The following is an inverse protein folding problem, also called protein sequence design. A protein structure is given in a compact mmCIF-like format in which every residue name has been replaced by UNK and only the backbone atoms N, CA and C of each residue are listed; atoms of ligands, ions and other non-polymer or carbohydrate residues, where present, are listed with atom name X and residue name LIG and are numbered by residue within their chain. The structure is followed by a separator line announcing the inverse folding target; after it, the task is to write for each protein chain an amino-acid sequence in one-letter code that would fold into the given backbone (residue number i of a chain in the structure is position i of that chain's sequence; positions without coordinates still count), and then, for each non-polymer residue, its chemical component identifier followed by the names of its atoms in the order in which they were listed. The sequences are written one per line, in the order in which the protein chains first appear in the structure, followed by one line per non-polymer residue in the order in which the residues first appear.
data_IF_617947967846
#
_entry.id   IF_617947967846
#
_cell.length_a   1.000
_cell.length_b   1.000
_cell.length_c   1.000
_cell.angle_alpha   90.00
_cell.angle_beta   90.00
_cell.angle_gamma   90.00
#
_symmetry.space_group_name_H-M   'P 1'
#
loop_
_entity.id
_entity.type
_entity.pdbx_description
1 polymer ?
#
# COMPACT_ATOMS: atom_id res chain seq x y z
N UNK A 1 3.90 12.26 7.68
CA UNK A 1 3.93 13.74 7.72
C UNK A 1 3.06 14.00 7.51
N UNK A 2 2.59 14.56 6.25
CA UNK A 2 1.24 15.78 5.88
C UNK A 2 0.59 15.57 6.64
N UNK A 3 0.00 14.53 6.84
CA UNK A 3 -1.37 14.92 7.51
C UNK A 3 -1.81 14.89 9.04
N UNK A 4 -0.22 14.84 10.35
CA UNK A 4 0.37 15.41 11.07
C UNK A 4 0.62 16.74 11.18
N UNK A 5 0.66 17.48 10.31
CA UNK A 5 0.80 18.95 10.11
C UNK A 5 -0.42 19.80 10.04
N UNK A 6 -1.81 19.02 9.41
CA UNK A 6 -2.94 18.97 8.88
C UNK A 6 -3.82 18.97 10.60
N UNK A 7 -3.06 18.39 10.96
CA UNK A 7 -3.89 18.17 12.86
C UNK A 7 -3.53 19.34 13.83
N UNK A 8 -2.05 19.90 13.79
CA UNK A 8 -1.45 20.46 14.37
C UNK A 8 -2.32 22.21 14.00
N UNK A 9 -2.15 22.81 15.37
CA UNK A 9 -2.81 24.33 15.16
C UNK A 9 -1.55 25.26 15.35
N UNK A 10 -1.23 25.91 14.62
CA UNK A 10 -0.26 27.01 14.11
C UNK A 10 1.21 26.99 13.51
N UNK A 11 1.02 25.97 12.65
CA UNK A 11 1.89 25.37 12.13
C UNK A 11 2.54 26.87 11.11
N UNK A 12 4.28 26.94 11.24
CA UNK A 12 4.55 28.26 10.12
C UNK A 12 4.33 27.58 9.14
N UNK A 13 4.48 28.79 8.41
CA UNK A 13 3.72 28.77 6.93
C UNK A 13 4.47 28.16 5.99
N UNK A 14 6.18 27.88 5.99
CA UNK A 14 7.15 27.55 5.49
C UNK A 14 7.50 25.82 5.59
N UNK A 15 6.96 25.30 6.77
CA UNK A 15 6.03 23.91 6.93
C UNK A 15 4.85 23.22 6.55
N UNK A 16 4.10 24.18 6.50
CA UNK A 16 2.96 23.89 5.45
C UNK A 16 3.27 23.94 4.49
N UNK A 17 3.73 24.64 3.19
CA UNK A 17 4.20 24.48 2.60
C UNK A 17 5.26 23.51 1.92
N UNK A 18 6.08 22.46 2.69
CA UNK A 18 7.07 21.63 2.73
C UNK A 18 5.99 20.38 2.90
N UNK A 19 5.39 20.42 3.24
CA UNK A 19 4.33 19.39 3.79
C UNK A 19 3.79 18.88 2.59
N UNK A 20 2.96 20.14 2.08
CA UNK A 20 2.22 19.64 0.70
C UNK A 20 3.49 18.70 -0.72
N UNK A 21 4.79 19.31 -0.45
CA UNK A 21 5.67 19.02 -1.42
C UNK A 21 5.79 17.21 -0.94
N UNK A 22 5.51 16.63 0.16
CA UNK A 22 5.42 15.32 0.78
C UNK A 22 4.18 14.43 -0.76
N UNK A 23 4.81 13.99 -1.53
CA UNK A 23 4.02 13.13 -2.32
C UNK A 23 4.37 11.42 -1.93
N UNK A 24 2.93 10.89 -2.27
CA UNK A 24 2.89 9.39 -2.36
C UNK A 24 1.85 8.21 -3.43
N UNK A 25 2.27 7.26 -3.64
CA UNK A 25 0.73 7.03 -4.66
C UNK A 25 -0.06 6.54 -3.80
N UNK A 26 -0.93 6.31 -4.46
CA UNK A 26 -2.40 5.82 -3.67
C UNK A 26 -2.90 4.46 -4.73
N UNK A 27 -3.68 4.20 -4.25
CA UNK A 27 -4.68 2.88 -5.08
C UNK A 27 -5.78 1.67 -4.40
N UNK A 28 -5.74 0.50 -4.72
CA UNK A 28 -7.14 -0.78 -4.11
C UNK A 28 -6.18 -1.88 -4.57
N UNK A 29 -6.13 -1.95 -3.10
CA UNK A 29 -5.90 -3.64 -2.49
C UNK A 29 -6.98 -4.23 -2.66
N UNK A 30 -6.90 -5.06 -3.91
CA UNK A 30 -8.30 -6.58 -4.10
C UNK A 30 -7.76 -7.73 -3.58
N UNK A 31 -8.67 -7.93 -2.83
CA UNK A 31 -8.01 -9.61 -2.08
C UNK A 31 -9.41 -10.62 -2.32
N UNK A 32 -9.05 -12.05 -2.88
CA UNK A 32 -9.54 -12.36 -3.32
C UNK A 32 -10.07 -14.13 -2.36
N UNK A 33 -10.98 -14.32 -1.83
CA UNK A 33 -10.43 -15.84 -1.46
C UNK A 33 -11.12 -16.82 -1.99
N UNK A 34 -10.49 -18.46 -2.14
CA UNK A 34 -10.85 -18.93 -3.15
C UNK A 34 -11.07 -20.48 -2.18
N UNK A 35 -11.57 -21.45 -2.68
CA UNK A 35 -11.98 -22.69 -1.82
C UNK A 35 -11.02 -23.50 -2.65
N UNK A 36 -9.74 -23.27 -2.61
CA UNK A 36 -9.23 -24.27 -3.40
C UNK A 36 -7.56 -24.02 -3.09
N UNK A 37 -6.74 -24.57 -3.18
CA UNK A 37 -4.92 -24.51 -2.75
C UNK A 37 -4.45 -24.59 -4.28
N UNK A 38 -5.14 -24.90 -5.35
CA UNK A 38 -4.73 -24.93 -6.75
C UNK A 38 -4.28 -23.01 -7.26
N UNK A 39 -3.16 -22.75 -6.67
CA UNK A 39 -2.94 -21.82 -7.19
C UNK A 39 -1.14 -21.30 -7.78
N UNK A 40 -1.03 -20.06 -8.56
CA UNK A 40 0.65 -19.92 -9.07
C UNK A 40 1.39 -20.25 -7.82
N UNK A 41 2.15 -21.19 -7.81
CA UNK A 41 3.30 -21.29 -6.56
C UNK A 41 4.18 -20.03 -6.30
N UNK A 42 3.50 -19.10 -6.60
CA UNK A 42 4.57 -17.67 -6.01
C UNK A 42 4.23 -17.16 -5.14
N UNK A 43 4.95 -16.59 -4.20
CA UNK A 43 4.32 -15.92 -2.86
C UNK A 43 4.41 -14.62 -3.39
N UNK A 44 4.80 -13.70 -4.60
CA UNK A 44 4.55 -12.87 -5.78
C UNK A 44 4.85 -12.85 -6.85
N UNK A 45 4.24 -12.39 -7.65
CA UNK A 45 4.90 -11.79 -8.88
C UNK A 45 3.96 -10.42 -9.74
N UNK A 46 5.26 -9.71 -10.57
CA UNK A 46 4.36 -8.49 -10.69
C UNK A 46 4.03 -8.83 -12.64
N UNK A 47 2.99 -7.85 -12.62
CA UNK A 47 2.61 -7.59 -13.97
C UNK A 47 2.88 -6.87 -15.00
N UNK A 48 3.31 -6.46 -16.10
CA UNK A 48 3.53 -5.42 -17.21
C UNK A 48 3.39 -5.77 -18.26
N UNK A 49 2.13 -6.32 -18.35
CA UNK A 49 1.29 -6.29 -19.34
C UNK A 49 0.47 -4.99 -19.33
N UNK A 50 0.10 -3.59 -20.35
CA UNK A 50 -0.87 -2.68 -20.06
C UNK A 50 -1.81 -3.01 -19.66
N UNK A 51 -2.41 -3.39 -20.57
CA UNK A 51 -4.10 -4.29 -20.53
C UNK A 51 -4.60 -4.97 -19.28
N UNK A 52 -3.66 -4.90 -17.91
CA UNK A 52 -3.53 -5.86 -16.70
C UNK A 52 -3.78 -4.75 -15.75
N UNK A 53 -4.66 -4.33 -15.08
CA UNK A 53 -4.57 -3.10 -14.48
C UNK A 53 -3.96 -3.12 -13.07
N UNK A 54 -3.97 -4.88 -12.59
CA UNK A 54 -3.08 -5.19 -11.12
C UNK A 54 -1.24 -4.85 -11.69
N UNK A 55 -0.86 -3.98 -10.71
CA UNK A 55 0.75 -4.16 -10.82
C UNK A 55 1.31 -5.54 -10.40
N UNK A 56 0.50 -5.75 -9.11
CA UNK A 56 1.43 -7.05 -8.52
C UNK A 56 0.31 -7.83 -7.88
N UNK A 57 0.80 -9.24 -7.98
CA UNK A 57 -0.28 -9.91 -7.12
C UNK A 57 0.68 -10.84 -6.04
N UNK A 58 -0.06 -10.75 -5.03
CA UNK A 58 0.77 -11.44 -3.90
C UNK A 58 -0.65 -12.64 -3.38
N UNK A 59 0.50 -14.02 -2.86
CA UNK A 59 -0.75 -14.88 -2.02
C UNK A 59 -0.32 -14.79 -0.37
N UNK A 60 -1.13 -14.66 0.33
CA UNK A 60 -0.80 -14.38 2.03
C UNK A 60 -1.06 -16.14 2.27
N UNK A 61 -1.63 -17.00 1.90
CA UNK A 61 -2.13 -18.18 2.15
C UNK A 61 -0.78 -19.14 1.98
N UNK A 62 0.33 -18.93 0.67
CA UNK A 62 2.00 -18.96 0.48
C UNK A 62 2.96 -18.74 1.51
N UNK A 63 2.84 -17.30 2.31
CA UNK A 63 3.24 -17.06 2.92
C UNK A 63 3.36 -18.19 4.54
N UNK A 64 1.94 -18.02 4.86
CA UNK A 64 1.96 -18.99 6.10
C UNK A 64 0.55 -19.47 6.30
N UNK A 65 0.32 -20.96 6.09
CA UNK A 65 -0.87 -21.93 5.79
C UNK A 65 -1.84 -21.16 6.91
N UNK A 66 -1.69 -20.39 8.18
CA UNK A 66 -2.82 -19.91 8.78
C UNK A 66 -3.35 -18.90 8.38
N UNK A 67 -2.95 -18.00 7.35
CA UNK A 67 -3.27 -17.28 6.50
C UNK A 67 -4.74 -17.52 5.65
N UNK A 68 -5.74 -18.34 5.57
CA UNK A 68 -6.16 -19.43 5.11
C UNK A 68 -6.80 -20.61 5.97
N UNK A 69 -8.16 -20.75 5.86
CA UNK A 69 -8.87 -21.97 6.13
C UNK A 69 -7.93 -23.41 5.53
N UNK A 70 -8.40 -24.59 6.23
CA UNK A 70 -8.11 -25.23 5.50
C UNK A 70 -8.64 -25.75 3.83
N UNK A 71 -7.69 -26.37 3.14
CA UNK A 71 -8.66 -26.35 1.67
C UNK A 71 -8.17 -25.32 0.81
N UNK A 72 -8.28 -23.72 1.39
CA UNK A 72 -8.41 -22.84 0.95
C UNK A 72 -7.00 -21.88 0.68
N UNK A 73 -7.24 -20.46 -0.01
CA UNK A 73 -6.14 -19.72 -0.39
C UNK A 73 -6.77 -18.46 -0.19
N UNK A 74 -5.68 -17.76 -0.89
CA UNK A 74 -6.03 -16.23 -1.26
C UNK A 74 -5.21 -15.75 -2.06
N UNK A 75 -5.09 -14.82 -3.22
CA UNK A 75 -4.83 -14.25 -3.81
C UNK A 75 -5.03 -12.51 -2.67
N UNK A 76 -3.81 -11.56 -3.50
CA UNK A 76 -4.35 -10.05 -3.57
C UNK A 76 -3.03 -8.90 -4.47
N UNK A 77 -4.30 -8.14 -4.91
CA UNK A 77 -4.05 -7.64 -5.90
C UNK A 77 -3.84 -5.80 -5.61
N UNK A 78 -2.61 -5.46 -5.96
CA UNK A 78 -2.61 -3.90 -6.09
C UNK A 78 -2.87 -3.44 -7.02
N UNK A 79 -3.55 -2.48 -7.14
CA UNK A 79 -4.04 -1.32 -8.19
C UNK A 79 -3.21 -0.21 -7.49
N UNK A 80 -2.49 0.32 -8.44
CA UNK A 80 -2.28 2.30 -8.45
C UNK A 80 -2.83 2.84 -9.24
N UNK A 81 -3.61 3.50 -8.36
CA UNK A 81 -4.93 4.61 -9.43
C UNK A 81 -5.51 5.55 -7.93
N UNK A 82 -5.90 6.74 -8.86
CA UNK A 82 -6.71 7.94 -8.03
C UNK A 82 -7.53 6.80 -8.06
N UNK A 83 -8.75 7.79 -6.34
CA UNK A 83 -9.71 7.10 -6.08
C UNK A 83 -11.10 7.30 -6.79
N UNK A 84 -11.03 8.13 -7.64
CA UNK A 84 -12.17 8.17 -8.60
C UNK A 84 -12.05 7.76 -10.45
N UNK A 85 -10.76 7.07 -10.01
CA UNK A 85 -10.66 7.01 -11.48
C UNK A 85 -10.95 5.21 -11.90
N UNK A 86 -11.68 4.84 -11.49
CA UNK A 86 -12.40 3.34 -12.15
C UNK A 86 -13.66 3.35 -10.55
N UNK A 87 -14.73 2.85 -10.95
CA UNK A 87 -15.59 1.89 -10.03
C UNK A 87 -14.87 0.60 -9.25
N UNK A 88 -15.45 0.77 -8.24
CA UNK A 88 -14.99 -1.07 -7.44
C UNK A 88 -15.45 -2.11 -8.40
N UNK A 89 -17.08 -2.09 -9.14
CA UNK A 89 -16.92 -3.04 -10.02
C UNK A 89 -16.00 -2.86 -10.68
N UNK A 90 -15.62 -2.03 -11.85
CA UNK A 90 -14.92 -1.76 -12.53
C UNK A 90 -13.62 -2.09 -12.87
N UNK A 91 -13.12 -1.98 -11.52
CA UNK A 91 -11.96 -2.35 -10.48
C UNK A 91 -11.63 -4.51 -10.35
N UNK A 92 -13.05 -4.50 -9.87
CA UNK A 92 -13.45 -6.18 -9.57
C UNK A 92 -13.30 -7.03 -10.89
N UNK A 93 -13.94 -6.13 -11.76
CA UNK A 93 -14.45 -7.01 -13.01
C UNK A 93 -12.79 -7.50 -14.13
N UNK A 94 -11.96 -6.21 -14.33
CA UNK A 94 -10.94 -5.53 -14.83
C UNK A 94 -9.66 -6.83 -14.32
N UNK A 95 -9.71 -6.32 -12.84
CA UNK A 95 -8.57 -7.44 -12.24
C UNK A 95 -8.86 -8.96 -11.98
N UNK A 96 -10.00 -9.36 -11.35
CA UNK A 96 -10.41 -10.63 -11.20
C UNK A 96 -10.84 -11.43 -12.06
N UNK A 97 -11.39 -10.53 -12.99
CA UNK A 97 -12.15 -11.52 -14.34
C UNK A 97 -11.01 -11.57 -15.73
N UNK A 98 -9.94 -10.64 -15.42
CA UNK A 98 -8.52 -11.04 -16.00
C UNK A 98 -7.90 -12.02 -15.84
N UNK A 99 -7.90 -12.47 -14.63
CA UNK A 99 -6.75 -13.54 -13.92
C UNK A 99 -7.81 -14.67 -14.20
N UNK A 100 -8.81 -14.93 -14.24
CA UNK A 100 -9.89 -15.72 -14.70
C UNK A 100 -10.00 -16.11 -16.07
N UNK A 101 -9.64 -15.02 -16.98
CA UNK A 101 -9.58 -15.51 -18.47
C UNK A 101 -7.95 -15.70 -18.59
N UNK A 102 -6.55 -15.46 -18.00
CA UNK A 102 -6.16 -16.25 -17.81
C UNK A 102 -5.70 -17.20 -17.24
N UNK A 103 -6.76 -18.17 -17.07
CA UNK A 103 -6.77 -19.47 -16.05
C UNK A 103 -6.03 -19.55 -15.28
N UNK A 104 -5.59 -18.05 -14.38
CA UNK A 104 -4.96 -18.21 -13.24
C UNK A 104 -6.19 -18.42 -11.80
N UNK A 105 -7.00 -18.17 -12.23
CA UNK A 105 -8.17 -18.68 -11.20
C UNK A 105 -9.55 -18.78 -12.00
N UNK A 106 -10.47 -19.39 -11.40
CA UNK A 106 -11.28 -20.25 -12.06
C UNK A 106 -12.56 -19.44 -10.99
N UNK A 107 -13.63 -19.15 -11.94
CA UNK A 107 -14.82 -18.56 -11.20
C UNK A 107 -15.41 -19.03 -9.96
N UNK A 108 -15.70 -20.70 -10.23
CA UNK A 108 -16.58 -21.65 -9.38
C UNK A 108 -15.27 -21.30 -8.25
N UNK A 109 -13.99 -21.27 -8.30
CA UNK A 109 -13.19 -21.64 -6.93
C UNK A 109 -13.31 -20.12 -5.93
N UNK A 110 -14.19 -18.81 -6.54
CA UNK A 110 -13.89 -17.48 -5.67
C UNK A 110 -14.87 -17.66 -4.44
N UNK A 111 -14.54 -17.62 -3.61
CA UNK A 111 -15.28 -17.51 -2.06
C UNK A 111 -16.17 -16.39 -2.23
N UNK A 112 -14.96 -14.94 -2.01
CA UNK A 112 -15.26 -13.67 -1.89
C UNK A 112 -14.20 -13.34 -2.67
N UNK A 113 -14.60 -11.67 -2.46
CA UNK A 113 -14.10 -10.50 -2.78
C UNK A 113 -14.14 -9.34 -1.70
N UNK A 114 -12.59 -8.92 -1.24
CA UNK A 114 -12.76 -7.49 -0.91
C UNK A 114 -11.88 -6.26 -1.67
N UNK A 115 -12.35 -5.11 -1.53
CA UNK A 115 -11.73 -3.79 -1.98
C UNK A 115 -11.60 -3.26 -0.93
N UNK A 116 -10.15 -2.33 -1.08
CA UNK A 116 -9.87 -1.39 -0.38
C UNK A 116 -8.87 -0.24 -0.69
N UNK A 117 -9.29 0.71 -0.82
CA UNK A 117 -8.43 2.16 -1.22
C UNK A 117 -7.81 2.65 -0.01
N UNK A 118 -6.24 2.61 -0.04
CA UNK A 118 -4.95 3.23 0.53
C UNK A 118 -4.70 4.18 -0.16
N UNK A 119 -4.83 5.23 0.99
CA UNK A 119 -4.55 6.60 0.61
C UNK A 119 -2.86 6.99 0.09
N UNK A 120 -2.08 6.10 1.06
CA UNK A 120 -0.87 6.20 1.57
C UNK A 120 -0.21 4.65 0.68
N UNK A 121 0.30 4.04 -0.44
CA UNK A 121 0.82 3.24 -0.93
C UNK A 121 2.41 3.15 -1.09
N UNK A 122 3.18 3.93 -1.66
CA UNK A 122 4.38 4.33 -1.64
C UNK A 122 4.89 5.67 -1.92
N UNK A 123 5.84 5.93 -1.00
CA UNK A 123 6.13 7.13 -1.01
C UNK A 123 7.09 7.83 -2.25
N UNK A 124 6.82 8.96 -3.08
CA UNK A 124 7.44 9.03 -4.20
C UNK A 124 8.64 10.12 -3.64
N UNK A 125 9.60 9.68 -4.71
CA UNK A 125 10.99 10.22 -4.20
C UNK A 125 11.11 11.25 -5.69
N UNK A 126 11.21 12.18 -5.28
CA UNK A 126 11.10 13.26 -6.01
C UNK A 126 12.70 14.38 -5.89
N UNK A 127 12.81 15.70 -6.59
CA UNK A 127 13.74 16.35 -6.25
C UNK A 127 13.63 16.90 -4.95
N UNK A 128 12.63 17.31 -4.61
CA UNK A 128 11.85 17.89 -3.14
C UNK A 128 11.82 17.46 -2.17
N UNK A 129 11.91 15.85 -2.28
CA UNK A 129 11.49 15.52 -0.89
C UNK A 129 12.52 15.04 0.00
N UNK A 130 13.97 15.23 0.02
CA UNK A 130 14.58 15.41 0.95
C UNK A 130 14.91 16.79 1.74
N UNK A 131 14.31 17.72 0.71
CA UNK A 131 14.30 19.08 1.87
C UNK A 131 13.03 19.24 2.81
N UNK A 132 11.87 19.50 1.74
CA UNK A 132 10.85 18.97 2.09
C UNK A 132 10.69 17.99 3.63
N UNK A 133 11.00 16.99 3.56
CA UNK A 133 11.15 15.68 4.49
C UNK A 133 11.95 16.73 5.59
N UNK A 134 12.79 16.68 5.50
CA UNK A 134 13.50 17.35 6.48
C UNK A 134 13.28 18.78 7.49
N UNK A 135 12.59 19.70 6.81
CA UNK A 135 11.70 20.74 6.94
C UNK A 135 10.77 20.62 8.65
N UNK A 136 9.95 19.33 7.59
CA UNK A 136 8.35 19.08 8.18
C UNK A 136 9.50 18.42 9.80
N UNK A 137 10.04 17.22 9.12
CA UNK A 137 10.50 16.26 10.62
C UNK A 137 11.21 17.28 11.36
N UNK A 138 11.84 18.25 11.37
CA UNK A 138 13.07 19.30 11.97
C UNK A 138 11.92 19.67 12.85
N UNK A 139 10.45 20.06 12.28
CA UNK A 139 9.52 21.41 12.97
C UNK A 139 8.66 20.01 13.91
N UNK A 140 8.46 18.63 13.58
CA UNK A 140 7.81 18.35 14.63
C UNK A 140 8.34 17.60 15.61
N UNK A 141 9.70 17.52 15.58
CA UNK A 141 10.94 17.07 16.82
C UNK A 141 10.40 18.57 17.82
N UNK A 142 10.86 19.43 17.42
CA UNK A 142 11.27 20.55 17.77
C UNK A 142 9.70 21.30 18.64
N UNK A 143 8.30 20.42 18.66
CA UNK A 143 7.40 20.63 19.35
C UNK A 143 7.17 18.94 19.81
N UNK A 144 7.87 18.16 19.99
CA UNK A 144 8.35 17.22 20.81
C UNK A 144 7.31 15.98 20.21
N UNK A 145 7.52 15.55 18.79
CA UNK A 145 6.62 14.95 18.14
C UNK A 145 7.77 14.21 17.29
N UNK A 146 7.82 12.51 17.84
CA UNK A 146 8.91 12.02 17.17
C UNK A 146 7.97 11.46 15.87
N UNK A 147 8.83 11.22 14.99
CA UNK A 147 8.56 10.45 13.94
C UNK A 147 9.14 9.30 13.42
N UNK A 148 8.39 8.30 12.95
CA UNK A 148 8.61 6.57 13.30
C UNK A 148 8.40 6.08 11.90
N UNK A 149 8.78 5.09 11.22
CA UNK A 149 8.74 3.91 10.18
C UNK A 149 8.68 4.32 8.96
N UNK A 150 7.70 3.82 7.40
CA UNK A 150 8.00 4.61 6.25
C UNK A 150 7.01 5.68 6.05
N UNK A 151 6.27 6.14 6.84
CA UNK A 151 5.33 7.40 6.67
C UNK A 151 5.63 7.86 7.62
N UNK A 152 6.30 7.69 8.92
CA UNK A 152 6.87 8.96 9.97
C UNK A 152 7.68 9.54 9.39
N UNK A 153 8.82 8.67 9.06
CA UNK A 153 10.29 9.37 8.44
C UNK A 153 10.05 9.64 6.90
N UNK A 154 8.86 9.48 6.12
CA UNK A 154 9.32 9.64 4.54
C UNK A 154 9.83 9.21 3.54
N UNK A 155 9.84 7.77 4.10
CA UNK A 155 11.39 7.26 3.58
C UNK A 155 10.96 5.79 3.06
N UNK A 156 11.59 5.08 2.39
CA UNK A 156 11.55 3.84 1.93
C UNK A 156 11.96 3.05 2.92
N UNK A 157 11.61 2.94 3.51
CA UNK A 157 11.75 1.57 5.06
C UNK A 157 11.19 0.18 4.64
N UNK A 158 11.85 -0.74 4.50
CA UNK A 158 11.51 -1.93 4.49
C UNK A 158 10.75 -2.17 6.40
N UNK A 159 10.18 -3.22 6.57
CA UNK A 159 9.56 -3.88 7.41
C UNK A 159 10.03 -3.73 8.90
N UNK A 160 11.41 -4.45 8.58
CA UNK A 160 11.98 -4.85 9.80
C UNK A 160 12.58 -3.18 10.12
N UNK A 161 13.20 -2.46 9.14
CA UNK A 161 13.58 -1.03 8.89
C UNK A 161 12.30 0.20 10.13
N UNK A 162 11.53 -0.25 9.75
CA UNK A 162 10.34 0.54 10.17
C UNK A 162 10.06 -0.07 11.74
N UNK A 163 10.27 -1.04 12.17
CA UNK A 163 10.64 -1.89 13.56
C UNK A 163 11.50 -0.63 14.20
N UNK A 164 12.62 -1.07 13.71
CA UNK A 164 13.91 -0.10 14.26
C UNK A 164 14.13 1.24 14.27
N UNK A 165 13.00 1.58 13.47
CA UNK A 165 12.93 3.16 13.91
C UNK A 165 12.31 3.32 14.80
N UNK A 166 11.43 2.63 15.03
CA UNK A 166 10.20 2.69 16.65
C UNK A 166 11.45 2.48 17.77
N UNK A 167 12.25 1.28 17.46
CA UNK A 167 13.04 0.89 18.67
C UNK A 167 14.71 1.93 18.97
N UNK A 168 14.64 3.13 18.21
CA UNK A 168 15.56 3.88 18.54
C UNK A 168 14.89 5.02 19.20
N UNK A 169 14.23 5.41 19.19
CA UNK A 169 12.64 6.49 20.15
C UNK A 169 13.47 6.18 21.35
N UNK A 170 13.96 7.03 21.97
CA UNK A 170 14.11 7.07 24.15
C UNK A 170 12.84 7.63 24.03
N UNK A 171 12.48 6.59 25.31
CA UNK A 171 11.30 7.06 26.06
C UNK A 171 11.99 7.91 27.38
#
# INVERSE_FOLDING_TARGET
LPEVIKMLKNVPVDVCNAATRLHCTCGYQISVGLKTKNIPPYLWWYIYDEDIIPARVYSPSLKSPDNAPEGCSSLQMEVYCNRDEYTQEELLARSVGKLVSLNILKEEDILFTDIRFESYANVIFDHNIYEARKIVRDYLSSVGIETIGRFGEWGYLWSDQSLMSGLKVEM
#
